data_IF_194914342646
#
_entry.id   IF_194914342646
#
_cell.length_a   1.000
_cell.length_b   1.000
_cell.length_c   1.000
_cell.angle_alpha   90.00
_cell.angle_beta   90.00
_cell.angle_gamma   90.00
#
_symmetry.space_group_name_H-M   'P 1'
#
loop_
_entity.id
_entity.type
_entity.pdbx_description
1 polymer ?
#
# COMPACT_ATOMS: atom_id res chain seq x y z
N UNK A 1 3.61 -15.49 -18.45
CA UNK A 1 5.08 -14.88 -17.83
C UNK A 1 6.06 -13.94 -18.57
N UNK A 2 5.62 -12.86 -17.69
CA UNK A 2 6.18 -11.62 -18.57
C UNK A 2 7.37 -11.51 -18.11
N UNK A 3 8.35 -10.94 -18.86
CA UNK A 3 10.21 -10.46 -18.50
C UNK A 3 10.46 -9.55 -17.20
N UNK A 4 9.31 -9.11 -16.81
CA UNK A 4 9.03 -8.15 -15.64
C UNK A 4 8.54 -9.01 -14.25
N UNK A 5 8.10 -9.74 -14.06
CA UNK A 5 7.41 -10.90 -13.22
C UNK A 5 8.51 -11.82 -12.07
N UNK A 6 9.73 -11.96 -13.26
CA UNK A 6 10.92 -12.58 -12.47
C UNK A 6 12.05 -11.55 -11.88
N UNK A 7 12.23 -10.60 -11.95
CA UNK A 7 12.53 -9.98 -11.31
C UNK A 7 12.56 -9.32 -9.56
N UNK A 8 11.14 -9.61 -9.30
CA UNK A 8 10.71 -9.95 -8.01
C UNK A 8 11.07 -11.16 -7.44
N UNK A 9 11.66 -11.84 -7.71
CA UNK A 9 11.37 -13.17 -6.68
C UNK A 9 12.94 -13.50 -6.15
N UNK A 10 13.66 -12.57 -6.54
CA UNK A 10 15.29 -12.65 -5.64
C UNK A 10 15.24 -12.27 -4.15
N UNK A 11 14.29 -11.63 -3.85
CA UNK A 11 14.03 -11.09 -2.43
C UNK A 11 14.50 -12.00 -1.22
N UNK A 12 15.66 -12.06 -1.36
CA UNK A 12 15.99 -12.72 0.04
C UNK A 12 14.94 -12.56 1.70
N UNK A 13 14.68 -13.77 1.94
CA UNK A 13 13.85 -13.61 3.71
C UNK A 13 14.53 -12.31 4.30
N UNK A 14 14.31 -11.38 4.04
CA UNK A 14 14.78 -10.20 5.23
C UNK A 14 14.22 -10.64 6.68
N UNK A 15 14.52 -11.34 7.50
CA UNK A 15 14.00 -12.08 8.32
C UNK A 15 14.39 -10.90 9.41
N UNK A 16 12.72 -10.25 9.63
CA UNK A 16 12.65 -9.05 11.36
C UNK A 16 13.06 -9.06 12.29
N UNK A 17 14.32 -8.99 12.11
CA UNK A 17 14.88 -9.02 13.64
C UNK A 17 15.98 -7.24 13.99
N UNK A 18 15.08 -6.40 14.47
CA UNK A 18 15.97 -5.35 15.35
C UNK A 18 17.45 -5.59 15.63
N UNK A 19 17.68 -6.25 16.07
CA UNK A 19 18.89 -6.93 16.80
C UNK A 19 20.24 -7.41 16.27
N UNK A 20 19.64 -7.95 14.43
CA UNK A 20 20.13 -8.42 13.15
C UNK A 20 20.88 -7.81 12.50
N UNK A 21 20.16 -6.36 12.52
CA UNK A 21 20.58 -5.04 11.67
C UNK A 21 22.37 -4.94 12.18
N UNK A 22 22.40 -4.79 12.94
CA UNK A 22 23.61 -3.94 13.47
C UNK A 22 24.44 -5.03 13.34
N UNK A 23 24.72 -6.41 13.27
CA UNK A 23 26.02 -7.35 13.03
C UNK A 23 26.14 -6.86 11.64
N UNK A 24 25.99 -6.77 10.54
CA UNK A 24 26.60 -6.10 9.12
C UNK A 24 27.53 -4.76 9.36
N UNK A 25 26.76 -3.79 9.62
CA UNK A 25 27.82 -2.68 10.16
C UNK A 25 28.32 -2.71 11.21
N UNK A 26 28.73 -3.89 11.78
CA UNK A 26 29.81 -3.91 12.97
C UNK A 26 30.86 -4.96 12.05
N UNK A 27 30.68 -6.19 11.11
CA UNK A 27 30.87 -6.73 10.67
C UNK A 27 32.12 -6.24 9.34
N UNK A 28 31.49 -5.30 8.48
CA UNK A 28 32.44 -3.89 7.70
C UNK A 28 32.65 -2.81 8.48
N UNK A 29 33.96 -2.36 8.31
CA UNK A 29 34.15 -1.01 8.47
C UNK A 29 33.62 0.16 7.87
N UNK A 30 32.10 0.33 7.83
CA UNK A 30 31.58 1.21 7.36
C UNK A 30 31.49 2.26 7.54
N UNK A 31 31.43 2.80 8.98
CA UNK A 31 31.45 4.04 9.70
C UNK A 31 33.41 4.63 8.82
N UNK A 32 33.98 3.58 8.80
CA UNK A 32 35.69 4.37 8.09
C UNK A 32 35.06 4.33 6.23
N UNK A 33 34.71 3.41 6.06
CA UNK A 33 34.24 4.05 4.01
C UNK A 33 33.80 5.09 4.33
N UNK A 34 33.03 6.11 4.87
CA UNK A 34 32.42 7.08 5.02
C UNK A 34 32.95 8.29 5.33
N UNK A 35 34.09 8.10 6.00
CA UNK A 35 34.76 8.96 6.51
C UNK A 35 35.74 9.19 5.55
N UNK A 36 36.26 8.27 4.88
CA UNK A 36 37.03 8.15 3.54
C UNK A 36 36.23 8.60 2.11
N UNK A 37 35.35 8.38 2.29
CA UNK A 37 34.75 8.85 1.26
C UNK A 37 33.95 8.30 0.24
N UNK A 38 33.51 8.42 -1.35
CA UNK A 38 33.58 8.12 -2.21
C UNK A 38 34.44 7.14 -2.84
N UNK A 39 33.65 5.74 -3.48
CA UNK A 39 34.71 4.57 -4.12
C UNK A 39 34.21 4.08 -4.72
N UNK A 40 34.62 3.05 -5.86
CA UNK A 40 34.32 2.26 -6.86
C UNK A 40 34.86 1.53 -7.09
N UNK A 41 35.37 0.03 -6.91
CA UNK A 41 35.79 -1.00 -6.95
C UNK A 41 34.85 -2.01 -7.40
N UNK A 42 33.71 -1.86 -7.47
CA UNK A 42 32.33 -2.34 -7.97
C UNK A 42 31.94 -2.15 -8.57
N UNK A 43 31.45 -2.37 -10.18
CA UNK A 43 30.39 -1.56 -11.14
C UNK A 43 29.38 -1.57 -10.74
N UNK A 44 28.86 -0.85 -10.40
CA UNK A 44 27.30 -0.35 -9.96
C UNK A 44 26.72 0.71 -10.12
N UNK A 45 25.62 0.63 -9.96
CA UNK A 45 24.33 1.93 -10.12
C UNK A 45 23.83 2.29 -8.91
N UNK A 46 24.00 3.78 -8.35
CA UNK A 46 23.00 4.05 -6.87
C UNK A 46 22.13 5.38 -7.34
N UNK A 47 20.83 5.26 -6.86
CA UNK A 47 20.43 6.25 -7.11
C UNK A 47 18.88 6.51 -5.73
N UNK A 48 18.76 7.64 -5.84
CA UNK A 48 17.51 7.74 -4.66
C UNK A 48 16.81 8.78 -5.21
N UNK A 49 15.56 8.07 -5.93
CA UNK A 49 14.26 8.40 -6.31
C UNK A 49 13.40 9.56 -5.63
N UNK A 50 12.69 10.31 -5.72
CA UNK A 50 12.36 12.24 -5.14
C UNK A 50 11.30 11.38 -4.12
N UNK A 51 11.01 11.78 -3.37
CA UNK A 51 9.83 11.27 -1.92
C UNK A 51 8.56 11.86 -3.19
N UNK A 52 7.45 10.62 -3.02
CA UNK A 52 6.09 10.83 -3.71
C UNK A 52 5.32 10.74 -2.24
N UNK A 53 3.86 10.64 -2.26
CA UNK A 53 2.97 10.24 -1.30
C UNK A 53 2.87 8.29 -1.41
N UNK A 54 2.29 7.74 -0.82
CA UNK A 54 1.81 6.61 -0.63
C UNK A 54 0.74 6.43 -0.66
N UNK A 55 0.00 5.15 -0.82
CA UNK A 55 -0.87 4.71 -0.94
C UNK A 55 -0.94 4.50 0.95
N UNK A 56 -0.18 4.59 1.69
CA UNK A 56 -0.02 4.67 2.99
C UNK A 56 -0.20 5.68 3.75
N UNK A 57 -0.62 6.93 2.85
CA UNK A 57 -0.78 8.67 3.24
C UNK A 57 0.29 8.78 3.77
N UNK A 58 1.74 8.08 3.40
CA UNK A 58 3.40 8.99 4.22
C UNK A 58 4.17 8.98 2.73
N UNK A 59 4.60 10.20 2.81
CA UNK A 59 5.67 10.16 2.08
C UNK A 59 7.06 8.93 1.65
N UNK A 60 7.10 8.44 0.70
CA UNK A 60 8.26 7.55 -0.02
C UNK A 60 9.22 7.83 -0.66
N UNK A 61 10.08 7.67 -0.46
CA UNK A 61 11.57 8.13 -1.51
C UNK A 61 12.23 6.37 -1.77
N UNK A 62 12.19 6.03 -2.64
CA UNK A 62 12.90 4.25 -3.28
C UNK A 62 14.54 4.67 -3.56
N UNK A 63 14.98 3.90 -3.13
CA UNK A 63 17.04 3.92 -2.91
C UNK A 63 16.75 2.60 -4.32
N UNK A 64 17.43 2.57 -5.16
CA UNK A 64 17.71 1.67 -5.90
C UNK A 64 19.47 1.76 -6.08
N UNK A 65 19.77 0.24 -6.39
CA UNK A 65 21.15 -0.30 -5.83
C UNK A 65 21.19 -1.22 -7.32
N UNK A 66 21.57 -1.04 -8.37
CA UNK A 66 21.96 -1.88 -9.69
C UNK A 66 23.30 -2.54 -9.95
N UNK A 67 23.40 -3.91 -9.66
CA UNK A 67 24.98 -4.58 -9.68
C UNK A 67 25.27 -4.90 -10.87
N UNK A 68 26.40 -4.71 -11.39
CA UNK A 68 26.41 -5.22 -12.86
C UNK A 68 26.61 -6.40 -13.08
N UNK A 69 25.88 -6.84 -14.09
CA UNK A 69 26.06 -8.64 -14.49
C UNK A 69 27.57 -8.62 -14.54
N UNK A 70 28.33 -8.56 -15.42
CA UNK A 70 29.99 -8.77 -15.13
C UNK A 70 30.41 -8.85 -13.52
N UNK A 71 30.37 -8.12 -12.96
CA UNK A 71 30.19 -7.69 -11.08
C UNK A 71 29.77 -9.48 -10.68
N UNK A 72 28.65 -9.62 -11.44
CA UNK A 72 28.20 -11.35 -10.68
C UNK A 72 29.11 -11.95 -10.81
N UNK A 73 29.21 -12.15 -12.46
CA UNK A 73 29.72 -13.25 -13.04
C UNK A 73 30.84 -13.04 -12.40
N UNK A 74 31.97 -12.27 -12.38
CA UNK A 74 33.20 -12.16 -11.80
C UNK A 74 33.64 -12.99 -10.90
N UNK A 75 32.46 -12.86 -10.19
CA UNK A 75 32.59 -13.38 -8.56
C UNK A 75 31.60 -14.44 -8.30
N UNK A 76 31.29 -15.47 -9.46
CA UNK A 76 30.83 -16.66 -9.78
C UNK A 76 30.67 -17.24 -8.44
N UNK A 77 29.47 -17.51 -7.71
CA UNK A 77 28.99 -19.09 -7.00
C UNK A 77 29.77 -18.62 -5.42
N UNK A 78 30.87 -17.57 -4.68
CA UNK A 78 31.19 -17.26 -3.78
C UNK A 78 31.40 -16.17 -2.95
N UNK A 79 30.73 -16.33 -1.99
CA UNK A 79 30.29 -15.35 -0.94
C UNK A 79 28.60 -14.29 -1.55
N UNK A 80 28.86 -13.46 -0.96
CA UNK A 80 27.75 -12.16 -0.89
C UNK A 80 27.55 -10.85 -1.69
N UNK A 81 26.88 -10.35 -2.21
CA UNK A 81 27.05 -8.89 -2.49
C UNK A 81 26.20 -8.20 -1.23
N UNK A 82 26.56 -7.28 -0.34
CA UNK A 82 25.96 -6.65 0.74
C UNK A 82 25.73 -5.49 -0.19
N UNK A 83 24.06 -4.99 -0.15
CA UNK A 83 23.97 -3.63 -0.13
C UNK A 83 23.90 -3.11 1.71
N UNK A 84 24.07 -1.67 1.59
CA UNK A 84 24.69 -0.82 2.77
C UNK A 84 23.55 0.52 2.30
N UNK A 85 22.89 0.89 3.29
CA UNK A 85 21.93 2.27 3.34
C UNK A 85 21.71 2.78 4.30
N UNK A 86 22.19 4.02 4.43
CA UNK A 86 22.51 4.75 5.99
C UNK A 86 21.76 6.34 5.50
N UNK A 87 20.80 6.62 6.28
CA UNK A 87 20.15 7.96 5.74
C UNK A 87 20.31 8.92 7.33
N UNK A 88 20.83 10.05 6.73
CA UNK A 88 21.03 11.34 8.12
C UNK A 88 20.03 11.89 7.80
N UNK A 89 19.40 12.45 9.03
CA UNK A 89 19.16 13.65 8.96
C UNK A 89 19.79 15.25 8.58
N UNK A 90 19.20 16.23 8.91
CA UNK A 90 19.59 17.56 9.38
C UNK A 90 20.46 18.20 10.47
N UNK A 91 19.49 16.84 11.85
CA UNK A 91 20.10 17.12 13.21
C UNK A 91 21.35 15.88 13.53
N UNK A 92 21.84 15.14 11.81
CA UNK A 92 23.10 14.31 12.86
C UNK A 92 22.08 12.73 13.45
N UNK A 93 20.99 12.70 13.01
CA UNK A 93 19.88 11.19 13.38
C UNK A 93 20.68 10.42 12.17
N UNK A 94 20.82 9.25 12.62
CA UNK A 94 21.70 8.08 11.34
C UNK A 94 20.09 6.78 11.42
N UNK A 95 20.08 6.46 10.25
CA UNK A 95 19.09 5.32 10.36
C UNK A 95 19.71 4.22 9.11
N UNK A 96 19.86 2.64 9.62
CA UNK A 96 20.55 2.15 8.70
C UNK A 96 19.70 0.79 8.06
N UNK A 97 19.91 0.38 7.17
CA UNK A 97 19.50 -0.87 6.68
C UNK A 97 20.61 -1.50 5.76
N UNK A 98 20.63 -3.00 5.64
CA UNK A 98 21.58 -3.93 4.94
C UNK A 98 20.53 -4.59 3.95
N UNK A 99 21.00 -5.29 3.22
CA UNK A 99 20.62 -6.28 2.28
C UNK A 99 21.71 -7.79 1.99
N UNK A 100 21.79 -8.64 2.07
CA UNK A 100 23.05 -9.67 1.47
C UNK A 100 22.20 -10.31 0.23
N UNK A 101 23.10 -10.59 -0.58
CA UNK A 101 22.71 -11.33 -2.04
C UNK A 101 23.56 -12.20 -1.62
N UNK A 102 23.53 -13.84 -1.51
CA UNK A 102 23.97 -14.76 -1.92
C UNK A 102 24.20 -14.96 -2.76
N UNK A 103 25.11 -14.92 -3.77
CA UNK A 103 25.79 -15.07 -5.31
C UNK A 103 25.88 -17.13 -5.42
N UNK A 104 25.43 -17.92 -4.84
CA UNK A 104 24.80 -19.17 -5.14
C UNK A 104 23.76 -19.30 -5.15
N UNK A 105 22.65 -18.31 -4.52
CA UNK A 105 20.98 -18.55 -4.59
C UNK A 105 20.59 -17.92 -6.06
N UNK A 106 21.20 -17.33 -6.49
CA UNK A 106 21.18 -16.19 -7.68
C UNK A 106 20.83 -17.62 -8.61
N UNK A 107 19.63 -17.48 -9.74
CA UNK A 107 19.65 -18.73 -10.66
C UNK A 107 20.63 -17.90 -12.07
N UNK A 108 21.14 -18.48 -12.78
CA UNK A 108 22.13 -18.67 -13.82
C UNK A 108 21.77 -17.17 -14.92
N UNK A 109 19.99 -17.58 -15.29
CA UNK A 109 19.39 -16.61 -16.09
C UNK A 109 19.53 -15.36 -15.48
N UNK A 110 19.39 -14.87 -14.05
CA UNK A 110 19.46 -13.74 -13.41
C UNK A 110 20.56 -13.40 -13.04
N UNK A 111 22.06 -13.90 -13.08
CA UNK A 111 23.45 -13.78 -12.89
C UNK A 111 23.42 -13.07 -14.72
N UNK A 112 22.73 -13.29 -15.46
CA UNK A 112 23.12 -12.23 -17.07
C UNK A 112 22.75 -10.94 -16.43
N UNK A 113 22.01 -10.64 -15.82
CA UNK A 113 21.05 -9.53 -15.82
C UNK A 113 21.64 -8.65 -14.46
N UNK A 114 22.48 -9.11 -13.86
CA UNK A 114 22.75 -8.29 -12.89
C UNK A 114 21.63 -8.77 -11.17
N UNK A 115 21.92 -7.70 -10.57
CA UNK A 115 20.91 -7.82 -9.69
C UNK A 115 20.66 -5.83 -8.88
N UNK A 116 19.52 -5.89 -8.99
CA UNK A 116 18.77 -5.19 -8.62
C UNK A 116 18.37 -4.82 -7.40
N UNK A 117 18.86 -4.14 -6.50
CA UNK A 117 17.86 -3.98 -5.09
C UNK A 117 17.30 -2.80 -4.75
N UNK A 118 16.10 -2.46 -4.61
CA UNK A 118 15.19 -2.10 -4.53
C UNK A 118 14.59 -1.75 -2.70
N UNK A 119 14.52 -0.50 -2.51
CA UNK A 119 14.58 -0.38 -0.86
C UNK A 119 13.39 0.85 -1.38
N UNK A 120 12.25 0.57 -0.61
CA UNK A 120 11.20 1.99 -0.20
C UNK A 120 11.16 2.59 1.44
N UNK A 121 11.38 3.41 1.72
CA UNK A 121 11.70 4.34 3.11
C UNK A 121 10.68 5.22 2.96
N UNK A 122 9.84 5.27 4.20
CA UNK A 122 9.01 6.10 4.48
C UNK A 122 9.72 7.66 5.23
N UNK A 123 9.64 8.28 4.44
CA UNK A 123 10.48 9.82 5.06
C UNK A 123 8.82 10.85 5.37
N UNK A 124 9.73 11.83 6.70
CA UNK A 124 8.96 13.21 6.83
C UNK A 124 9.32 14.00 6.33
N UNK A 125 8.61 15.10 6.03
CA UNK A 125 9.47 16.55 5.00
C UNK A 125 10.58 16.98 5.79
N UNK A 126 11.68 17.16 5.18
CA UNK A 126 12.68 17.17 5.44
C UNK A 126 14.39 16.87 4.90
N UNK A 127 15.75 17.52 5.04
CA UNK A 127 16.68 17.42 4.24
C UNK A 127 17.66 16.44 5.00
N UNK A 128 17.69 15.32 4.06
CA UNK A 128 18.63 13.96 4.04
C UNK A 128 19.74 13.59 3.09
N UNK A 129 20.58 13.09 3.94
CA UNK A 129 21.86 12.89 2.96
C UNK A 129 21.62 10.69 3.18
N UNK A 130 21.88 10.65 2.04
CA UNK A 130 22.07 9.10 1.87
C UNK A 130 23.11 8.31 1.20
N UNK A 131 23.92 7.74 2.25
CA UNK A 131 25.02 7.24 1.84
C UNK A 131 25.02 5.44 1.67
N UNK A 132 24.81 5.40 0.34
CA UNK A 132 24.53 4.14 -0.22
C UNK A 132 26.24 3.13 -0.37
N UNK A 133 26.29 1.99 -0.02
CA UNK A 133 27.11 1.10 -0.44
C UNK A 133 27.18 -0.01 -1.05
N UNK A 134 27.91 -0.92 -1.75
CA UNK A 134 27.62 -2.32 -1.76
C UNK A 134 29.09 -2.77 -2.11
N UNK A 135 29.11 -4.12 -1.35
CA UNK A 135 30.23 -4.74 -0.75
C UNK A 135 30.45 -6.24 -0.96
N UNK A 136 31.56 -6.75 -1.59
CA UNK A 136 31.83 -8.10 -1.91
C UNK A 136 32.33 -8.50 -0.44
N UNK A 137 31.58 -9.87 0.32
CA UNK A 137 32.05 -10.13 1.50
C UNK A 137 33.32 -11.14 1.24
N UNK A 138 33.65 -11.41 0.15
CA UNK A 138 35.04 -12.32 0.28
C UNK A 138 36.04 -11.35 -0.04
N UNK A 139 36.10 -10.28 -0.98
CA UNK A 139 37.48 -9.91 -1.45
C UNK A 139 37.47 -8.43 -0.61
N UNK A 140 36.03 -7.44 -0.08
CA UNK A 140 36.05 -6.53 0.76
C UNK A 140 36.17 -5.27 -0.17
N UNK A 141 36.22 -5.50 -1.59
CA UNK A 141 36.28 -4.63 -2.39
C UNK A 141 34.20 -3.81 -2.37
N UNK A 142 34.52 -2.54 -2.24
CA UNK A 142 33.37 -1.85 -2.21
C UNK A 142 33.15 -0.76 -2.92
N UNK A 143 31.75 -0.28 -2.76
CA UNK A 143 31.40 1.11 -3.79
C UNK A 143 30.98 1.64 -2.85
N UNK A 144 31.41 3.15 -2.67
CA UNK A 144 30.03 4.38 -1.66
C UNK A 144 29.70 5.63 -2.53
N UNK A 145 28.20 5.84 -2.58
CA UNK A 145 28.01 7.07 -2.92
C UNK A 145 27.18 7.81 -2.11
N UNK A 146 26.88 9.21 -2.16
CA UNK A 146 26.26 9.84 -1.17
C UNK A 146 25.21 10.73 -2.24
N UNK A 147 24.30 10.53 -1.74
CA UNK A 147 22.83 11.59 -2.51
C UNK A 147 22.03 11.90 -1.34
N UNK A 148 21.75 13.66 -1.96
CA UNK A 148 21.20 14.32 -1.29
C UNK A 148 19.53 14.24 -1.68
N UNK A 149 18.83 14.54 -0.40
CA UNK A 149 17.10 14.82 -0.91
C UNK A 149 16.63 15.03 -0.18
N UNK A 150 16.12 16.36 -0.51
CA UNK A 150 15.33 17.50 -0.09
C UNK A 150 13.78 16.99 -0.55
N UNK A 151 13.10 16.70 0.63
CA UNK A 151 11.78 15.98 0.98
C UNK A 151 10.97 17.41 1.20
N UNK A 152 9.98 18.11 0.11
CA UNK A 152 9.29 19.30 1.18
C UNK A 152 7.87 19.14 1.24
N UNK A 153 7.34 19.54 2.60
CA UNK A 153 6.15 19.31 3.14
C UNK A 153 4.80 18.95 1.57
N UNK A 154 4.31 18.36 1.92
CA UNK A 154 2.94 18.45 1.02
C UNK A 154 1.72 19.60 0.82
N UNK A 155 2.03 20.80 -0.51
CA UNK A 155 1.10 21.53 -0.84
C UNK A 155 -0.36 21.29 -0.25
N UNK A 156 -0.68 22.06 0.28
CA UNK A 156 -2.13 22.51 0.48
C UNK A 156 -2.72 21.06 1.46
N UNK A 157 -1.95 20.23 1.77
CA UNK A 157 -2.15 19.35 2.67
C UNK A 157 -2.91 19.46 3.72
N UNK A 158 -4.52 18.61 3.41
CA UNK A 158 -5.73 19.14 4.26
C UNK A 158 -5.81 18.01 5.97
N UNK A 159 -5.10 17.37 5.73
CA UNK A 159 -4.59 16.20 7.37
C UNK A 159 -2.84 16.81 7.71
N UNK A 160 -2.86 18.05 7.74
CA UNK A 160 -1.02 17.93 8.17
C UNK A 160 -0.88 17.62 9.74
N UNK A 161 -1.76 17.20 10.76
CA UNK A 161 -1.60 16.64 11.48
C UNK A 161 -1.16 15.35 11.90
N UNK A 162 -1.81 14.70 10.58
CA UNK A 162 -1.82 13.56 10.72
C UNK A 162 -0.36 12.20 10.66
N UNK A 163 0.35 13.04 10.26
CA UNK A 163 2.22 12.69 10.66
C UNK A 163 2.38 12.87 12.11
N UNK A 164 1.92 12.97 13.05
CA UNK A 164 2.93 13.85 14.28
C UNK A 164 3.14 13.26 15.00
N UNK A 165 3.16 11.63 15.21
CA UNK A 165 3.87 10.62 15.85
C UNK A 165 4.76 9.78 14.78
N UNK A 166 4.97 9.83 13.75
CA UNK A 166 5.86 8.80 12.69
C UNK A 166 7.27 9.25 12.96
N UNK A 167 7.86 8.05 12.69
CA UNK A 167 9.65 8.26 12.33
C UNK A 167 9.77 8.77 11.44
N UNK A 168 10.70 10.07 11.68
CA UNK A 168 11.32 10.54 10.59
C UNK A 168 11.92 9.67 9.51
N UNK A 169 12.47 8.77 10.16
CA UNK A 169 12.57 7.46 8.64
C UNK A 169 11.87 5.92 9.50
N UNK A 170 11.86 5.65 8.21
CA UNK A 170 11.14 4.13 8.59
C UNK A 170 11.66 3.66 7.03
N UNK A 171 12.38 2.18 6.84
CA UNK A 171 12.85 1.12 6.03
C UNK A 171 11.31 0.41 6.07
N UNK A 172 10.74 0.38 4.82
CA UNK A 172 9.73 -0.43 4.05
C UNK A 172 9.92 -1.92 4.31
N UNK A 173 9.70 -2.89 5.26
CA UNK A 173 10.13 -4.30 5.68
C UNK A 173 9.39 -5.28 4.61
N UNK A 174 9.74 -6.22 3.63
CA UNK A 174 8.62 -7.00 2.66
C UNK A 174 8.76 -8.53 3.08
N UNK A 175 7.84 -8.92 3.91
CA UNK A 175 8.01 -10.04 3.54
C UNK A 175 8.45 -10.88 2.90
N UNK A 176 9.29 -11.85 2.55
CA UNK A 176 10.03 -12.46 1.58
C UNK A 176 9.29 -13.79 0.89
N UNK A 177 7.89 -13.80 1.58
CA UNK A 177 6.74 -14.84 1.28
C UNK A 177 5.77 -14.50 0.03
N UNK A 178 5.52 -15.37 -0.71
CA UNK A 178 4.86 -14.71 -2.02
C UNK A 178 3.34 -14.75 -1.53
N UNK A 179 2.87 -15.05 -0.68
CA UNK A 179 1.47 -15.17 0.01
C UNK A 179 1.53 -13.70 0.49
N UNK A 180 2.50 -12.86 0.83
CA UNK A 180 2.19 -11.38 1.43
C UNK A 180 2.28 -10.34 0.52
N UNK A 181 2.01 -10.54 -0.79
CA UNK A 181 2.39 -9.40 -1.99
C UNK A 181 1.69 -8.67 -1.37
N UNK A 182 0.62 -8.21 -0.55
CA UNK A 182 0.04 -7.31 -0.57
C UNK A 182 -0.21 -6.00 0.53
N UNK A 183 1.36 -6.79 1.23
CA UNK A 183 1.46 -6.28 2.83
C UNK A 183 3.40 -5.93 2.73
N UNK A 184 3.48 -4.65 2.95
CA UNK A 184 4.39 -4.29 3.37
C UNK A 184 4.33 -4.21 5.12
N UNK A 185 5.08 -4.07 5.80
CA UNK A 185 5.14 -4.30 7.07
C UNK A 185 5.42 -2.48 7.56
N UNK A 186 4.92 -2.03 8.13
CA UNK A 186 5.00 -0.53 8.31
C UNK A 186 4.40 -0.05 9.67
N UNK A 187 5.56 0.22 10.89
CA UNK A 187 5.18 0.05 12.28
C UNK A 187 4.99 1.72 12.52
N UNK A 188 5.09 2.79 11.69
CA UNK A 188 4.57 4.12 11.71
C UNK A 188 2.74 4.44 11.48
N UNK A 189 2.12 4.40 12.54
CA UNK A 189 0.52 5.15 12.27
C UNK A 189 0.22 6.29 11.95
N UNK A 190 -0.36 6.33 10.56
CA UNK A 190 -0.77 7.71 10.79
C UNK A 190 -2.21 8.15 11.50
N UNK A 191 -2.18 9.12 12.00
CA UNK A 191 -3.45 9.24 12.89
C UNK A 191 -4.10 10.05 12.30
N UNK A 192 -5.65 9.68 12.32
CA UNK A 192 -6.85 10.46 12.26
C UNK A 192 -7.65 10.75 13.18
N UNK A 193 -7.32 11.56 14.14
CA UNK A 193 -8.18 11.87 15.46
C UNK A 193 -9.83 12.32 14.74
N UNK A 194 -10.62 11.87 15.16
CA UNK A 194 -11.54 13.22 14.91
C UNK A 194 -12.44 13.24 16.19
N UNK A 195 -12.90 14.66 16.89
CA UNK A 195 -13.24 15.06 17.71
C UNK A 195 -14.84 15.16 17.21
N UNK A 196 -16.25 14.28 17.99
CA UNK A 196 -17.56 14.58 17.67
C UNK A 196 -18.17 15.05 19.11
N UNK A 197 -19.13 15.51 18.67
CA UNK A 197 -19.77 16.15 19.67
C UNK A 197 -21.18 15.30 20.67
N UNK A 198 -21.31 13.94 20.07
CA UNK A 198 -22.06 12.96 20.32
C UNK A 198 -21.00 11.19 19.59
N UNK A 199 -21.66 10.45 20.67
CA UNK A 199 -21.50 9.48 20.15
C UNK A 199 -21.24 9.37 18.74
N UNK A 200 -20.31 8.35 18.01
CA UNK A 200 -20.87 8.41 16.33
C UNK A 200 -20.37 6.38 16.27
N UNK A 201 -21.54 6.07 15.45
CA UNK A 201 -20.45 4.18 15.25
C UNK A 201 -20.29 4.84 13.52
N UNK A 202 -18.69 4.33 13.63
CA UNK A 202 -17.87 3.88 12.23
C UNK A 202 -18.11 2.48 11.46
N UNK A 203 -18.94 2.21 10.60
CA UNK A 203 -18.67 0.69 9.95
C UNK A 203 -17.60 1.25 8.69
N UNK A 204 -16.96 0.74 8.21
CA UNK A 204 -15.62 1.10 7.35
C UNK A 204 -15.53 -0.80 6.59
N UNK A 205 -16.48 -0.55 5.23
CA UNK A 205 -16.89 -1.89 4.84
C UNK A 205 -15.79 -1.58 3.41
N UNK A 206 -15.19 -2.66 3.28
CA UNK A 206 -14.10 -2.74 1.87
C UNK A 206 -14.46 -3.88 0.67
N UNK A 207 -14.93 -3.58 -0.04
CA UNK A 207 -14.89 -4.69 -1.26
C UNK A 207 -14.14 -5.32 -1.57
N UNK A 208 -13.60 -6.53 -1.30
CA UNK A 208 -12.50 -7.35 -2.04
C UNK A 208 -12.95 -8.04 -3.28
N UNK A 209 -13.73 -8.24 -3.79
CA UNK A 209 -14.50 -8.93 -4.81
C UNK A 209 -13.60 -8.34 -6.50
N UNK A 210 -12.64 -8.92 -7.09
CA UNK A 210 -12.68 -8.01 -8.73
C UNK A 210 -13.28 -7.52 -9.10
N UNK A 211 -12.86 -6.59 -9.61
CA UNK A 211 -13.50 -6.03 -10.59
C UNK A 211 -13.50 -6.62 -12.59
N UNK A 212 -14.66 -7.14 -12.86
CA UNK A 212 -14.29 -8.31 -13.75
C UNK A 212 -14.42 -6.99 -14.84
N UNK A 213 -13.49 -6.95 -15.35
CA UNK A 213 -13.49 -6.64 -17.45
C UNK A 213 -12.22 -8.34 -17.62
N UNK A 214 -13.35 -8.63 -18.80
CA UNK A 214 -12.55 -10.14 -19.06
C UNK A 214 -11.21 -9.52 -19.73
N UNK A 215 -10.27 -10.55 -19.01
CA UNK A 215 -8.49 -10.71 -19.68
C UNK A 215 -7.83 -10.20 -18.75
N UNK A 216 -8.16 -9.19 -17.58
CA UNK A 216 -7.59 -8.83 -16.38
C UNK A 216 -7.29 -9.26 -15.29
N UNK A 217 -8.38 -10.66 -14.85
CA UNK A 217 -8.61 -10.85 -13.46
C UNK A 217 -7.74 -10.41 -12.22
N UNK A 218 -6.41 -11.58 -12.58
CA UNK A 218 -5.27 -11.75 -11.47
C UNK A 218 -4.51 -10.77 -11.20
N UNK A 219 -4.09 -9.70 -12.35
CA UNK A 219 -3.28 -8.59 -11.81
C UNK A 219 -3.98 -7.32 -11.44
N UNK A 220 -5.35 -7.17 -11.92
CA UNK A 220 -6.00 -6.11 -11.57
C UNK A 220 -6.31 -6.27 -9.52
N UNK A 221 -6.55 -7.73 -9.65
CA UNK A 221 -6.91 -7.94 -8.60
C UNK A 221 -5.80 -7.45 -7.44
N UNK A 222 -4.75 -8.32 -7.28
CA UNK A 222 -3.84 -6.97 -6.97
C UNK A 222 -2.89 -6.00 -6.77
N UNK A 223 -3.50 -5.58 -7.85
CA UNK A 223 -3.46 -3.77 -8.50
C UNK A 223 -4.25 -3.49 -7.50
N UNK A 224 -5.02 -3.73 -7.44
CA UNK A 224 -6.46 -2.77 -6.56
C UNK A 224 -5.83 -3.30 -5.23
N UNK A 225 -5.94 -4.41 -4.50
CA UNK A 225 -5.42 -4.67 -3.38
C UNK A 225 -3.79 -3.98 -3.08
N UNK A 226 -3.26 -3.34 -3.65
CA UNK A 226 -1.96 -2.62 -3.33
C UNK A 226 -2.44 -1.18 -3.00
N UNK A 227 -3.54 -0.50 -3.15
CA UNK A 227 -3.82 0.79 -2.59
C UNK A 227 -5.36 0.44 -1.74
N UNK A 228 -6.17 -0.93 -1.87
CA UNK A 228 -6.90 -0.83 -1.27
C UNK A 228 -6.83 -1.36 0.13
N UNK A 229 -5.78 -2.41 0.44
CA UNK A 229 -4.96 -2.54 2.01
C UNK A 229 -4.56 -1.57 2.65
N UNK A 230 -3.75 -0.66 2.21
CA UNK A 230 -3.27 0.42 3.20
C UNK A 230 -4.83 1.60 3.34
N UNK A 231 -5.30 1.61 2.36
CA UNK A 231 -6.25 2.50 3.06
C UNK A 231 -7.48 1.73 3.92
N UNK A 232 -7.61 0.62 3.98
CA UNK A 232 -8.30 0.11 4.70
C UNK A 232 -7.34 0.06 6.30
N UNK A 233 -6.09 0.08 5.81
CA UNK A 233 -5.65 0.04 7.81
C UNK A 233 -5.58 1.63 7.64
N UNK A 234 -5.62 2.47 6.92
CA UNK A 234 -5.52 3.92 7.35
C UNK A 234 -7.24 4.05 8.00
N UNK A 235 -8.19 3.76 7.23
CA UNK A 235 -9.77 3.55 7.66
C UNK A 235 -10.03 3.09 9.13
N UNK A 236 -9.22 1.59 9.89
CA UNK A 236 -9.18 1.87 10.30
C UNK A 236 -8.86 2.11 11.44
N UNK A 237 -8.18 2.63 11.07
CA UNK A 237 -6.81 3.96 12.62
C UNK A 237 -7.88 5.41 12.68
N UNK A 238 -9.00 5.43 12.44
CA UNK A 238 -9.77 6.32 12.84
C UNK A 238 -9.77 6.56 13.95
N UNK A 239 -9.92 7.81 14.43
CA UNK A 239 -9.84 7.66 15.88
C UNK A 239 -10.63 8.78 16.54
N UNK A 240 -12.16 8.28 16.93
CA UNK A 240 -13.58 9.00 17.03
C UNK A 240 -13.46 9.31 18.80
N UNK A 241 -13.78 10.24 19.38
CA UNK A 241 -13.51 10.80 20.44
C UNK A 241 -14.44 10.21 21.79
N UNK A 242 -15.49 9.38 20.84
CA UNK A 242 -16.62 9.23 21.00
C UNK A 242 -17.01 7.99 20.53
N UNK A 243 -17.56 6.51 20.62
CA UNK A 243 -18.05 5.71 19.68
C UNK A 243 -17.59 4.53 19.81
N UNK A 244 -17.61 4.18 18.55
CA UNK A 244 -16.60 3.18 17.99
C UNK A 244 -16.73 3.05 16.11
N UNK A 245 -15.39 1.68 16.20
CA UNK A 245 -15.63 1.63 14.78
C UNK A 245 -15.77 0.36 14.51
N UNK A 246 -16.11 -0.49 13.29
CA UNK A 246 -16.39 -1.62 13.18
C UNK A 246 -15.59 -1.56 11.78
N UNK A 247 -15.02 -3.03 11.29
CA UNK A 247 -14.27 -3.13 10.09
C UNK A 247 -15.21 -3.95 9.19
N UNK A 248 -15.56 -4.32 7.71
CA UNK A 248 -15.34 -5.47 7.39
C UNK A 248 -15.23 -5.60 5.94
N UNK A 249 -14.61 -7.01 6.01
CA UNK A 249 -14.25 -7.11 3.96
C UNK A 249 -15.05 -8.03 3.68
N UNK A 250 -15.84 -7.70 2.82
CA UNK A 250 -16.95 -8.24 1.30
C UNK A 250 -16.13 -8.78 0.43
N UNK A 251 -15.86 -10.29 0.16
CA UNK A 251 -16.34 -10.87 -0.67
C UNK A 251 -17.52 -11.11 -1.78
N UNK A 252 -17.95 -10.48 -2.69
CA UNK A 252 -19.55 -10.36 -3.00
C UNK A 252 -19.71 -12.34 -3.88
N UNK A 253 -18.14 -12.16 -4.37
CA UNK A 253 -18.13 -13.57 -5.44
C UNK A 253 -18.35 -14.33 -4.95
N UNK A 254 -18.01 -14.39 -3.44
CA UNK A 254 -18.43 -16.14 -2.76
C UNK A 254 -19.64 -15.41 -1.84
N UNK A 255 -19.98 -14.10 -1.42
CA UNK A 255 -21.41 -13.95 -0.73
C UNK A 255 -20.96 -14.57 0.99
N UNK A 256 -19.34 -13.95 1.23
CA UNK A 256 -18.38 -13.99 2.87
C UNK A 256 -18.39 -12.60 3.06
N UNK A 257 -18.93 -12.28 4.21
CA UNK A 257 -18.37 -11.33 5.09
C UNK A 257 -17.64 -11.63 6.60
N UNK A 258 -16.12 -11.06 6.56
CA UNK A 258 -15.76 -10.88 7.61
C UNK A 258 -15.55 -9.40 8.59
N UNK A 259 -15.42 -9.54 9.89
CA UNK A 259 -15.77 -8.46 11.01
C UNK A 259 -15.06 -8.54 11.57
N UNK A 260 -14.31 -7.26 11.93
CA UNK A 260 -13.45 -7.02 13.37
C UNK A 260 -14.09 -5.83 13.85
N UNK A 261 -15.04 -6.18 14.97
CA UNK A 261 -15.87 -5.30 15.98
C UNK A 261 -14.96 -4.24 17.53
N UNK A 262 -15.03 -2.93 17.02
CA UNK A 262 -14.43 -2.27 17.91
C UNK A 262 -13.33 -2.08 17.69
N UNK A 263 -12.56 -2.13 16.44
CA UNK A 263 -11.75 -1.61 15.88
C UNK A 263 -10.79 -0.22 16.54
N UNK A 264 -9.26 -0.67 16.84
CA UNK A 264 -8.42 0.51 16.84
C UNK A 264 -7.23 0.26 15.95
N UNK A 265 -7.54 -0.12 14.68
CA UNK A 265 -6.49 -0.83 13.75
C UNK A 265 -6.56 -2.50 13.33
N UNK A 266 -6.60 -2.73 12.37
CA UNK A 266 -7.17 -3.82 11.42
C UNK A 266 -5.85 -4.74 12.03
N UNK A 267 -6.77 -5.96 12.78
CA UNK A 267 -5.89 -6.95 13.55
C UNK A 267 -5.80 -7.89 12.03
N UNK A 268 -4.35 -7.72 11.62
CA UNK A 268 -3.79 -8.32 10.37
C UNK A 268 -3.35 -9.47 10.69
N UNK A 269 -3.45 -10.12 11.66
CA UNK A 269 -3.31 -11.35 12.13
C UNK A 269 -4.68 -12.77 11.87
N UNK A 270 -5.95 -11.85 12.34
CA UNK A 270 -7.08 -12.49 11.77
C UNK A 270 -7.90 -12.28 10.03
N UNK A 271 -7.12 -10.51 10.06
CA UNK A 271 -7.75 -10.13 8.64
C UNK A 271 -7.02 -10.73 7.42
N UNK A 272 -5.60 -11.39 7.43
CA UNK A 272 -5.32 -11.62 6.36
C UNK A 272 -5.78 -12.58 5.57
N UNK A 273 -6.17 -13.98 6.19
CA UNK A 273 -6.94 -15.22 5.57
C UNK A 273 -8.25 -14.69 4.40
N UNK A 274 -8.91 -13.75 4.71
CA UNK A 274 -10.09 -13.20 3.88
C UNK A 274 -9.01 -13.11 2.60
N UNK A 275 -7.86 -12.02 2.48
CA UNK A 275 -7.45 -11.58 1.24
C UNK A 275 -6.43 -12.16 0.59
N UNK A 276 -5.89 -13.78 1.35
CA UNK A 276 -5.56 -15.18 0.57
C UNK A 276 -6.89 -15.99 0.06
N UNK A 277 -7.83 -15.48 0.31
CA UNK A 277 -9.00 -16.60 0.23
C UNK A 277 -9.92 -16.06 -1.13
N UNK A 278 -9.62 -14.62 -1.19
CA UNK A 278 -10.32 -13.60 -2.17
C UNK A 278 -9.67 -13.92 -3.55
N UNK A 279 -8.72 -14.68 -3.54
CA UNK A 279 -7.60 -14.28 -4.87
C UNK A 279 -8.29 -15.24 -5.71
N UNK A 280 -8.35 -14.54 -6.97
CA UNK A 280 -9.12 -14.97 -8.06
C UNK A 280 -8.25 -15.90 -8.72
N UNK A 281 -7.38 -16.86 -8.58
CA UNK A 281 -6.33 -17.70 -9.19
C UNK A 281 -7.14 -19.28 -9.07
N UNK A 282 -8.09 -19.19 -8.52
CA UNK A 282 -9.57 -20.33 -8.43
C UNK A 282 -10.66 -19.93 -8.74
N UNK A 283 -11.30 -20.29 -9.44
CA UNK A 283 -12.48 -20.21 -9.64
C UNK A 283 -13.57 -21.74 -9.99
N UNK A 284 -14.12 -21.05 -8.73
CA UNK A 284 -14.62 -22.45 -8.35
C UNK A 284 -16.38 -22.77 -8.83
N UNK A 285 -17.38 -23.53 -8.73
CA UNK A 285 -18.50 -23.34 -9.74
C UNK A 285 -19.62 -22.95 -8.18
N UNK A 286 -19.12 -22.45 -6.99
CA UNK A 286 -20.34 -22.20 -6.24
C UNK A 286 -19.83 -20.49 -6.77
N UNK A 287 -18.98 -20.05 -7.01
CA UNK A 287 -18.23 -18.68 -7.44
C UNK A 287 -19.23 -18.22 -8.23
N UNK A 288 -19.73 -19.23 -9.42
CA UNK A 288 -20.21 -18.83 -9.91
C UNK A 288 -21.35 -18.66 -10.23
N UNK A 289 -22.26 -19.63 -9.71
CA UNK A 289 -23.43 -19.27 -9.28
C UNK A 289 -23.91 -18.79 -8.14
N UNK A 290 -22.90 -17.72 -7.50
CA UNK A 290 -23.43 -16.36 -7.11
C UNK A 290 -23.37 -15.30 -7.40
N UNK A 291 -22.69 -15.25 -8.88
CA UNK A 291 -22.24 -14.12 -9.56
C UNK A 291 -23.25 -13.62 -9.86
N UNK A 292 -24.59 -13.75 -9.79
CA UNK A 292 -25.90 -13.26 -10.01
C UNK A 292 -26.59 -12.63 -9.17
N UNK A 293 -25.66 -12.77 -7.97
CA UNK A 293 -26.57 -12.13 -6.62
C UNK A 293 -25.79 -11.16 -5.90
N UNK A 294 -24.22 -11.39 -6.83
CA UNK A 294 -23.44 -9.37 -5.73
C UNK A 294 -23.89 -8.63 -5.13
N UNK A 295 -25.07 -8.46 -6.70
CA UNK A 295 -25.60 -6.61 -6.32
C UNK A 295 -26.40 -6.43 -5.05
N UNK A 296 -27.53 -7.65 -4.87
CA UNK A 296 -28.69 -8.70 -3.81
C UNK A 296 -27.66 -8.19 -2.42
N UNK A 297 -26.58 -9.25 -2.56
CA UNK A 297 -25.66 -9.58 -1.30
C UNK A 297 -25.04 -8.56 -0.87
N UNK A 298 -24.31 -7.27 -1.52
CA UNK A 298 -23.74 -5.65 -1.35
C UNK A 298 -25.24 -4.88 -0.68
N UNK A 299 -26.56 -5.05 -1.03
CA UNK A 299 -27.70 -4.17 -0.78
C UNK A 299 -27.85 -4.76 0.18
N UNK A 300 -28.00 -6.25 0.95
CA UNK A 300 -28.10 -6.36 1.99
C UNK A 300 -27.18 -5.85 3.00
N UNK A 301 -26.10 -6.04 2.71
CA UNK A 301 -25.33 -5.82 3.98
C UNK A 301 -24.97 -4.70 4.34
N UNK A 302 -25.29 -3.51 2.65
CA UNK A 302 -25.32 -1.77 3.17
C UNK A 302 -26.96 -1.47 4.40
N UNK A 303 -28.18 -2.06 4.12
CA UNK A 303 -29.27 -2.02 4.79
C UNK A 303 -29.06 -2.12 6.25
N UNK A 304 -28.37 -3.61 6.02
CA UNK A 304 -27.94 -4.17 7.64
C UNK A 304 -27.46 -3.53 8.57
N UNK A 305 -26.16 -2.39 7.82
CA UNK A 305 -25.31 -1.40 8.66
C UNK A 305 -26.04 -0.18 8.28
N UNK A 306 -26.75 0.54 7.34
CA UNK A 306 -27.25 1.75 7.30
C UNK A 306 -28.39 2.51 8.03
N UNK A 307 -28.82 1.49 8.64
CA UNK A 307 -30.36 0.81 8.86
C UNK A 307 -30.71 0.15 10.28
N UNK A 308 -29.59 -0.27 10.68
CA UNK A 308 -29.75 -0.71 12.08
C UNK A 308 -29.90 -0.02 13.14
N UNK A 309 -30.20 -0.03 14.06
CA UNK A 309 -30.98 1.03 15.10
C UNK A 309 -30.05 1.19 15.65
N UNK A 310 -29.76 2.27 16.19
CA UNK A 310 -28.70 3.02 16.43
C UNK A 310 -29.12 3.83 18.24
N UNK A 311 -30.02 3.59 18.81
CA UNK A 311 -30.83 4.47 19.78
C UNK A 311 -30.35 5.77 19.62
N UNK A 312 -30.64 6.60 18.61
CA UNK A 312 -30.24 8.38 18.23
C UNK A 312 -28.77 8.62 17.98
N UNK A 313 -28.11 7.54 18.17
CA UNK A 313 -26.43 8.11 18.11
C UNK A 313 -26.48 7.91 16.48
N UNK A 314 -24.98 9.00 15.70
CA UNK A 314 -25.31 9.19 14.56
C UNK A 314 -24.35 7.69 13.97
N UNK A 315 -24.69 7.26 12.38
CA UNK A 315 -24.08 6.31 12.23
C UNK A 315 -23.16 6.54 10.87
N UNK A 316 -22.31 6.18 10.83
CA UNK A 316 -21.51 6.52 9.49
C UNK A 316 -21.04 5.21 8.57
N UNK A 317 -21.45 4.64 7.04
CA UNK A 317 -21.07 3.66 7.09
C UNK A 317 -20.00 4.41 5.54
N UNK A 318 -18.48 3.64 5.62
CA UNK A 318 -17.50 4.19 4.75
C UNK A 318 -17.15 2.87 3.75
N UNK A 319 -17.85 2.75 2.65
CA UNK A 319 -17.53 1.53 1.70
C UNK A 319 -16.34 1.88 0.87
N UNK A 320 -15.15 1.13 0.56
CA UNK A 320 -14.07 1.39 0.40
C UNK A 320 -14.06 0.51 -0.85
N UNK A 321 -13.79 0.49 -2.20
CA UNK A 321 -13.81 -0.29 -3.51
C UNK A 321 -12.95 0.44 -4.17
N UNK A 322 -12.26 -0.46 -5.45
CA UNK A 322 -12.15 -0.14 -6.08
C UNK A 322 -13.37 -0.21 -7.37
N UNK A 323 -13.39 0.27 -8.52
CA UNK A 323 -14.44 0.13 -9.11
C UNK A 323 -14.92 -1.50 -9.46
N UNK A 324 -16.00 -1.26 -9.06
CA UNK A 324 -16.92 -2.36 -9.27
C UNK A 324 -17.81 -2.59 -10.32
N UNK A 325 -17.22 -3.16 -11.43
CA UNK A 325 -18.27 -3.77 -13.01
C UNK A 325 -19.21 -4.86 -12.87
N UNK A 326 -20.31 -5.15 -12.20
CA UNK A 326 -20.19 -6.87 -11.94
C UNK A 326 -21.16 -7.63 -12.98
N UNK A 327 -21.17 -6.99 -14.06
CA UNK A 327 -21.63 -7.93 -15.35
C UNK A 327 -23.40 -7.93 -15.22
N UNK A 328 -23.89 -9.03 -15.72
CA UNK A 328 -25.08 -9.44 -15.99
C UNK A 328 -25.66 -9.25 -14.69
N UNK A 329 -25.89 -8.41 -13.80
CA UNK A 329 -26.68 -9.29 -12.72
C UNK A 329 -27.98 -8.83 -12.66
N UNK A 330 -28.72 -9.66 -11.50
CA UNK A 330 -30.42 -8.69 -11.68
C UNK A 330 -30.32 -7.79 -10.74
N UNK A 331 -30.96 -6.93 -11.66
CA UNK A 331 -31.37 -5.29 -11.14
C UNK A 331 -31.37 -5.07 -10.09
N UNK A 332 -31.03 -4.89 -8.81
CA UNK A 332 -31.66 -4.29 -7.30
C UNK A 332 -32.27 -3.64 -7.63
N UNK A 333 -33.57 -3.09 -7.63
CA UNK A 333 -34.45 -1.73 -7.24
C UNK A 333 -34.30 -1.46 -5.95
N UNK A 334 -33.39 -0.59 -5.67
CA UNK A 334 -33.58 0.03 -4.28
C UNK A 334 -34.66 -0.34 -3.82
N UNK A 335 -35.35 -0.57 -2.66
CA UNK A 335 -36.31 0.06 -1.16
C UNK A 335 -36.06 0.73 -1.38
N UNK A 336 -37.15 2.10 -1.13
CA UNK A 336 -36.87 3.55 -1.02
C UNK A 336 -36.39 3.76 0.70
N UNK A 337 -35.17 3.32 0.82
CA UNK A 337 -34.94 3.65 2.29
C UNK A 337 -35.39 5.22 2.97
N UNK A 338 -36.08 5.67 3.98
CA UNK A 338 -36.13 6.51 4.80
C UNK A 338 -34.75 7.24 4.77
N UNK A 339 -35.24 8.56 4.89
CA UNK A 339 -34.17 9.81 4.63
C UNK A 339 -34.19 9.77 6.45
N UNK A 340 -32.60 9.42 6.65
CA UNK A 340 -32.36 9.70 8.43
C UNK A 340 -31.03 10.60 8.34
N UNK A 341 -31.23 11.72 9.07
CA UNK A 341 -30.28 12.78 9.26
C UNK A 341 -29.05 12.40 10.18
N UNK A 342 -29.34 11.09 11.25
CA UNK A 342 -28.52 10.98 11.42
C UNK A 342 -27.42 9.38 10.61
N UNK A 343 -27.82 9.52 9.68
CA UNK A 343 -26.84 8.66 8.84
C UNK A 343 -26.09 9.21 7.74
N UNK A 344 -24.78 8.36 7.45
CA UNK A 344 -24.09 9.25 7.09
C UNK A 344 -23.56 7.79 6.06
N UNK A 345 -23.58 7.96 4.58
CA UNK A 345 -23.18 7.04 3.77
C UNK A 345 -21.95 7.57 3.18
N UNK A 346 -20.74 7.30 2.86
CA UNK A 346 -19.82 7.62 1.88
C UNK A 346 -19.11 6.43 1.41
N UNK A 347 -18.71 6.32 -0.37
CA UNK A 347 -18.18 5.43 -0.94
C UNK A 347 -16.66 6.63 -1.68
N UNK A 348 -15.92 5.49 -0.94
CA UNK A 348 -14.15 6.12 -1.15
C UNK A 348 -14.10 4.80 -2.58
N UNK A 349 -14.23 5.29 -3.95
CA UNK A 349 -14.05 4.90 -5.20
C UNK A 349 -12.36 5.04 -5.25
N UNK A 350 -11.48 4.03 -4.52
CA UNK A 350 -9.65 4.11 -4.94
C UNK A 350 -9.41 3.40 -6.02
N UNK A 351 -9.17 3.69 -7.15
CA UNK A 351 -8.30 2.78 -8.11
C UNK A 351 -6.93 3.52 -8.31
N UNK A 352 -6.20 2.49 -8.30
CA UNK A 352 -4.59 2.69 -8.54
C UNK A 352 -3.76 2.80 -10.08
N UNK A 353 -3.60 4.25 -9.93
CA UNK A 353 -3.16 4.71 -11.44
C UNK A 353 -2.43 3.27 -11.76
N UNK A 354 -2.60 2.64 -13.11
CA UNK A 354 -1.79 1.93 -13.66
C UNK A 354 -0.36 2.52 -14.01
N UNK A 355 0.86 1.67 -13.81
CA UNK A 355 2.31 2.10 -14.01
C UNK A 355 1.94 2.69 -15.72
N UNK A 356 2.94 3.57 -15.91
CA UNK A 356 2.91 4.27 -17.41
C UNK A 356 3.34 2.79 -18.21
N UNK A 357 2.50 2.40 -19.08
CA UNK A 357 3.51 1.41 -20.11
C UNK A 357 4.17 2.93 -21.15
N UNK A 358 5.38 2.22 -20.71
CA UNK A 358 6.60 2.67 -22.17
C UNK A 358 6.30 2.12 -22.98
N UNK A 359 5.26 3.21 -24.21
CA UNK A 359 4.65 3.00 -25.05
C UNK A 359 5.96 3.73 -25.53
N UNK A 360 6.07 2.81 -26.79
CA UNK A 360 7.63 3.68 -27.43
C UNK A 360 7.37 5.18 -28.14
N UNK A 361 8.24 5.60 -27.60
CA UNK A 361 8.60 7.09 -28.11
C UNK A 361 7.42 7.93 -28.87
N UNK A 362 6.93 7.49 -29.43
CA UNK A 362 6.35 8.09 -30.92
C UNK A 362 4.27 7.81 -30.08
N UNK A 363 4.09 7.64 -28.94
CA UNK A 363 2.56 7.24 -28.84
C UNK A 363 2.31 8.92 -27.64
N UNK A 364 1.41 9.38 -28.43
CA UNK A 364 0.98 10.62 -27.55
C UNK A 364 0.37 10.40 -26.03
N UNK A 365 -0.02 11.29 -24.97
CA UNK A 365 -0.19 10.80 -23.90
C UNK A 365 -1.44 10.63 -23.71
N UNK A 366 -1.99 9.38 -23.59
CA UNK A 366 -3.28 8.87 -23.28
C UNK A 366 -3.45 10.07 -22.06
N UNK A 367 -4.43 10.85 -22.44
CA UNK A 367 -5.18 11.45 -21.11
C UNK A 367 -6.48 10.49 -20.62
N UNK A 368 -6.10 9.70 -19.55
CA UNK A 368 -6.63 9.17 -18.86
C UNK A 368 -7.84 10.07 -18.54
N UNK A 369 -9.48 10.25 -19.01
CA UNK A 369 -10.83 10.74 -18.59
C UNK A 369 -10.54 10.78 -17.17
N UNK A 370 -10.71 12.12 -16.25
CA UNK A 370 -11.10 11.91 -14.72
C UNK A 370 -12.22 11.62 -14.17
N UNK A 371 -12.91 10.96 -14.77
CA UNK A 371 -14.44 10.89 -14.67
C UNK A 371 -14.41 9.73 -14.91
N UNK A 372 -14.14 8.58 -14.02
CA UNK A 372 -14.77 6.66 -14.16
C UNK A 372 -16.65 6.95 -14.39
N UNK A 373 -16.59 6.21 -15.24
CA UNK A 373 -18.00 5.76 -15.33
C UNK A 373 -18.62 5.38 -14.05
N UNK A 374 -20.01 5.63 -13.75
CA UNK A 374 -20.71 4.81 -12.60
C UNK A 374 -20.78 3.47 -13.14
N UNK A 375 -20.33 3.09 -11.81
CA UNK A 375 -20.02 1.70 -10.93
C UNK A 375 -21.35 0.75 -10.66
N UNK A 376 -21.25 -0.31 -10.51
CA UNK A 376 -22.88 -1.26 -9.57
C UNK A 376 -22.99 -0.28 -8.61
N UNK A 377 -21.87 -0.78 -7.56
CA UNK A 377 -22.28 -0.51 -6.43
C UNK A 377 -22.52 1.21 -6.09
N UNK A 378 -21.42 1.89 -6.93
CA UNK A 378 -21.96 3.71 -6.64
C UNK A 378 -23.45 3.52 -7.07
N UNK A 379 -23.98 3.11 -8.08
CA UNK A 379 -25.54 2.49 -8.22
C UNK A 379 -26.22 2.79 -7.03
N UNK A 380 -26.07 1.47 -6.93
CA UNK A 380 -26.80 1.05 -5.00
C UNK A 380 -26.90 1.88 -4.22
N UNK A 381 -25.48 2.12 -4.00
CA UNK A 381 -25.57 3.43 -2.63
C UNK A 381 -26.29 4.89 -2.87
N UNK A 382 -26.65 4.93 -4.46
CA UNK A 382 -27.66 6.10 -4.24
C UNK A 382 -28.56 6.47 -3.60
N UNK A 383 -28.68 4.81 -3.69
CA UNK A 383 -30.22 4.92 -2.84
C UNK A 383 -30.28 5.52 -1.02
N UNK A 384 -29.12 5.34 -0.82
CA UNK A 384 -29.01 5.36 0.56
C UNK A 384 -28.53 7.12 0.71
N UNK A 385 -28.16 7.82 -0.05
CA UNK A 385 -27.53 8.81 -0.01
C UNK A 385 -26.57 9.00 -0.45
N UNK A 386 -25.39 8.90 -0.38
CA UNK A 386 -24.18 8.41 -0.29
C UNK A 386 -23.50 9.32 -0.93
N UNK A 387 -22.46 9.87 -0.40
CA UNK A 387 -21.79 10.89 -0.81
C UNK A 387 -20.33 10.14 -1.86
N UNK A 388 -20.14 10.38 -2.90
CA UNK A 388 -19.00 9.72 -4.02
C UNK A 388 -17.77 10.26 -3.51
N UNK A 389 -16.87 9.90 -3.33
CA UNK A 389 -15.21 10.30 -3.62
C UNK A 389 -14.51 9.25 -4.88
N UNK A 390 -14.16 9.49 -5.70
CA UNK A 390 -13.38 9.22 -6.25
C UNK A 390 -12.09 9.65 -6.64
N UNK A 391 -10.80 8.77 -6.26
CA UNK A 391 -9.39 8.64 -6.05
C UNK A 391 -8.65 8.02 -7.22
N UNK A 392 -7.58 8.48 -7.97
CA UNK A 392 -6.65 7.57 -8.93
C UNK A 392 -5.38 8.03 -8.32
N UNK A 393 -4.97 8.90 -7.33
CA UNK A 393 -3.63 8.99 -7.18
C UNK A 393 -3.96 9.05 -5.01
N UNK A 394 -3.02 9.34 -4.56
CA UNK A 394 -2.83 9.18 -2.83
C UNK A 394 -3.16 10.60 -2.69
N UNK A 395 -2.82 11.54 -3.53
CA UNK A 395 -3.21 13.00 -2.78
C UNK A 395 -4.89 12.93 -2.96
N UNK A 396 -5.22 12.70 -4.15
CA UNK A 396 -6.72 12.80 -4.12
C UNK A 396 -7.58 11.56 -2.89
N UNK A 397 -6.99 10.42 -2.79
CA UNK A 397 -7.21 10.09 -1.45
C UNK A 397 -7.54 10.26 -0.35
N UNK A 398 -6.38 11.10 0.07
CA UNK A 398 -5.92 12.26 0.73
C UNK A 398 -7.35 13.09 1.13
N UNK A 399 -7.51 14.49 0.52
CA UNK A 399 -8.52 14.82 0.08
C UNK A 399 -9.84 14.32 0.42
N UNK A 400 -10.21 13.23 0.07
CA UNK A 400 -11.28 12.62 -0.26
C UNK A 400 -11.72 11.55 1.16
N UNK A 401 -10.64 11.08 2.34
CA UNK A 401 -10.36 10.94 3.42
C UNK A 401 -10.63 12.39 4.37
N UNK A 402 -9.80 13.40 4.27
CA UNK A 402 -10.24 14.74 5.14
C UNK A 402 -11.32 15.23 4.70
N UNK A 403 -12.38 15.34 3.40
CA UNK A 403 -13.67 15.44 3.38
C UNK A 403 -14.86 14.59 4.65
N UNK A 404 -14.26 13.23 4.42
CA UNK A 404 -14.72 12.56 5.35
C UNK A 404 -15.01 12.81 6.28
N UNK A 405 -13.87 13.07 7.48
CA UNK A 405 -13.21 12.51 8.46
C UNK A 405 -14.25 14.66 9.42
N UNK A 406 -14.20 15.55 8.21
CA UNK A 406 -14.87 16.76 8.61
C UNK A 406 -16.18 16.61 8.58
N UNK A 407 -16.76 15.61 7.59
CA UNK A 407 -18.04 15.18 7.80
C UNK A 407 -18.59 14.53 9.21
N UNK A 408 -17.73 13.74 9.86
CA UNK A 408 -18.34 12.58 10.92
C UNK A 408 -17.75 13.67 11.89
N UNK A 409 -16.86 14.63 11.76
CA UNK A 409 -17.08 15.81 12.95
C UNK A 409 -18.04 16.27 13.04
N UNK A 410 -18.54 17.02 12.02
CA UNK A 410 -19.91 17.82 12.48
C UNK A 410 -20.88 17.28 12.86
N UNK A 411 -20.99 15.92 13.49
CA UNK A 411 -21.91 15.07 14.14
C UNK A 411 -22.14 15.09 14.92
#
# INVERSE_FOLDING_TARGET
MTRREAIGLVAGAATAQTGFRDRYFTRYPFDQWVADGARSEIHWAAKVDGARLSAHQRLVARVVIDVDAKEIEKRRGRGEIVAFIQIEDASGRRWRAHNAFRLADIPDDAKARGITHLQDVFVLPGDYVFTLAACDSQTREYSLVRRNLHVPPLHGDPLPSAWTDLPPVEFVERFGAPDFWFQPYVRGKVRLPVVTRRPVHIDVVMNMTPSERPGVLVRGFRSNMSVLVPALKLLSSIDVSQGSLDVSLLDLARQKTWEQKSARGLDWNRMRAPFIDSNPGVIDAQSLAANERMTQFFWDRMIERAVAPSGGDPRVVIVLSAPAYLGHQTRVEPSSVPHDPNRRVFYLRYRPTPPPRRISDDAAPVHMASSLPEDDLERTLKALDARMYSAVTPEEFRHALANVMAEVARL
#
